data_IF_602310671790
#
_entry.id   IF_602310671790
#
_cell.length_a   1.000
_cell.length_b   1.000
_cell.length_c   1.000
_cell.angle_alpha   90.00
_cell.angle_beta   90.00
_cell.angle_gamma   90.00
#
_symmetry.space_group_name_H-M   'P 1'
#
loop_
_entity.id
_entity.type
_entity.pdbx_description
1 polymer ?
#
# COMPACT_ATOMS: atom_id res chain seq x y z
N UNK A 1 -14.11 -30.27 -3.87
CA UNK A 1 -13.02 -30.23 -5.05
C UNK A 1 -11.69 -29.39 -4.30
N UNK A 2 -10.91 -29.91 -4.33
CA UNK A 2 -9.53 -29.32 -4.17
C UNK A 2 -9.00 -28.24 -4.83
N UNK A 3 -8.49 -27.24 -4.27
CA UNK A 3 -7.90 -25.97 -5.07
C UNK A 3 -6.26 -25.83 -4.09
N UNK A 4 -5.25 -26.60 -4.51
CA UNK A 4 -4.00 -26.28 -4.38
C UNK A 4 -3.17 -25.08 -5.36
N UNK A 5 -2.33 -24.42 -4.73
CA UNK A 5 -1.42 -23.77 -5.93
C UNK A 5 -0.37 -23.47 -5.38
N UNK A 6 0.86 -22.79 -6.52
CA UNK A 6 2.03 -22.50 -5.51
C UNK A 6 2.69 -21.20 -6.63
N UNK A 7 2.59 -20.40 -6.05
CA UNK A 7 3.17 -18.97 -7.34
C UNK A 7 4.61 -18.31 -6.58
N UNK A 8 5.36 -18.17 -7.58
CA UNK A 8 7.05 -17.40 -6.70
C UNK A 8 6.69 -16.11 -7.31
N UNK A 9 6.07 -14.97 -6.95
CA UNK A 9 6.36 -13.27 -6.99
C UNK A 9 7.59 -12.61 -7.02
N UNK A 10 7.81 -12.00 -8.22
CA UNK A 10 9.35 -11.14 -7.67
C UNK A 10 8.79 -9.83 -7.66
N UNK A 11 8.27 -9.77 -5.94
CA UNK A 11 8.25 -8.64 -5.54
C UNK A 11 8.18 -8.63 -3.75
N UNK A 12 8.72 -8.25 -2.98
CA UNK A 12 8.60 -8.20 -1.50
C UNK A 12 6.95 -8.80 -1.16
N UNK A 13 7.06 -9.60 0.27
CA UNK A 13 5.61 -9.95 0.94
C UNK A 13 4.69 -9.03 0.99
N UNK A 14 5.66 -7.38 1.59
CA UNK A 14 4.54 -6.43 1.75
C UNK A 14 3.43 -5.84 0.56
N UNK A 15 4.46 -5.83 -0.85
CA UNK A 15 3.65 -5.28 -1.60
C UNK A 15 3.06 -6.56 -2.60
N UNK A 16 3.23 -7.88 -2.30
CA UNK A 16 2.67 -8.83 -2.48
C UNK A 16 1.36 -8.88 -1.92
N UNK A 17 1.59 -8.82 -0.41
CA UNK A 17 0.16 -8.32 0.63
C UNK A 17 -0.99 -7.52 -0.06
N UNK A 18 -0.78 -6.19 -0.20
CA UNK A 18 -0.89 -4.70 -0.87
C UNK A 18 -1.77 -5.47 -2.04
N UNK A 19 -1.08 -5.60 -2.76
CA UNK A 19 -1.65 -6.13 -4.47
C UNK A 19 -2.55 -7.06 -4.15
N UNK A 20 -2.29 -7.96 -3.69
CA UNK A 20 -3.76 -9.35 -2.79
C UNK A 20 -5.49 -8.99 -2.48
N UNK A 21 -4.78 -7.37 -1.89
CA UNK A 21 -5.96 -6.72 -1.14
C UNK A 21 -6.59 -5.36 -1.98
N UNK A 22 -5.85 -5.25 -2.82
CA UNK A 22 -6.35 -4.23 -3.91
C UNK A 22 -7.22 -4.49 -5.20
N UNK A 23 -8.73 -3.82 -5.01
CA UNK A 23 -9.78 -4.27 -5.64
C UNK A 23 -9.31 -3.62 -7.25
N UNK A 24 -8.57 -3.11 -7.09
CA UNK A 24 -8.35 -2.16 -9.20
C UNK A 24 -7.36 -3.27 -9.86
N UNK A 25 -6.42 -3.74 -8.80
CA UNK A 25 -5.15 -4.62 -9.35
C UNK A 25 -6.41 -6.23 -9.62
N UNK A 26 -6.90 -6.43 -8.47
CA UNK A 26 -7.73 -7.81 -8.76
C UNK A 26 -8.79 -7.66 -9.95
N UNK A 27 -9.22 -6.67 -9.67
CA UNK A 27 -10.42 -6.60 -11.25
C UNK A 27 -9.35 -6.92 -12.12
N UNK A 28 -8.62 -6.40 -12.45
CA UNK A 28 -7.48 -6.54 -13.83
C UNK A 28 -7.08 -8.20 -13.99
N UNK A 29 -6.57 -8.92 -12.78
CA UNK A 29 -5.74 -10.18 -12.97
C UNK A 29 -7.33 -10.78 -12.98
N UNK A 30 -8.47 -11.21 -12.37
CA UNK A 30 -9.52 -12.00 -12.75
C UNK A 30 -10.49 -12.07 -13.62
N UNK A 31 -9.90 -13.45 -14.82
CA UNK A 31 -10.58 -13.29 -15.79
C UNK A 31 -12.52 -12.79 -16.25
N UNK A 32 -13.01 -12.03 -16.81
CA UNK A 32 -14.17 -11.85 -16.99
C UNK A 32 -14.74 -10.84 -15.30
N UNK A 33 -13.89 -10.40 -14.70
CA UNK A 33 -14.30 -9.47 -13.79
C UNK A 33 -15.06 -8.43 -14.17
N UNK A 34 -16.26 -7.92 -13.73
CA UNK A 34 -17.16 -6.55 -13.94
C UNK A 34 -16.82 -5.58 -13.25
N UNK A 35 -17.16 -6.50 -12.05
CA UNK A 35 -17.42 -5.20 -10.81
C UNK A 35 -16.48 -6.49 -9.59
N UNK A 36 -15.91 -5.23 -8.80
CA UNK A 36 -15.55 -5.91 -7.34
C UNK A 36 -15.04 -4.49 -6.67
N UNK A 37 -15.31 -4.72 -5.06
CA UNK A 37 -16.06 -3.19 -4.36
C UNK A 37 -15.67 -4.29 -3.16
N UNK A 38 -15.06 -3.39 -2.18
CA UNK A 38 -15.21 -3.19 -0.75
C UNK A 38 -16.63 -2.76 0.11
N UNK A 39 -17.26 -3.78 0.81
CA UNK A 39 -18.20 -3.23 1.49
C UNK A 39 -18.06 -3.44 3.12
N UNK A 40 -16.86 -3.83 3.42
CA UNK A 40 -16.34 -3.10 4.40
C UNK A 40 -15.26 -3.76 4.77
N UNK A 41 -14.37 -3.73 6.12
CA UNK A 41 -13.21 -4.20 6.23
C UNK A 41 -12.51 -5.12 5.67
N UNK A 42 -13.67 -6.90 5.49
CA UNK A 42 -13.52 -8.19 5.53
C UNK A 42 -14.44 -8.04 4.30
N UNK A 43 -14.93 -7.41 3.60
CA UNK A 43 -15.46 -8.30 3.11
C UNK A 43 -15.65 -7.36 1.17
N UNK A 44 -15.66 -8.25 0.07
CA UNK A 44 -15.67 -7.87 -0.97
C UNK A 44 -17.44 -7.89 -1.62
N UNK A 45 -17.89 -7.53 -2.72
CA UNK A 45 -19.33 -7.86 -3.36
C UNK A 45 -18.47 -7.59 -5.30
N UNK A 46 -18.80 -8.97 -5.53
CA UNK A 46 -18.36 -8.66 -6.96
C UNK A 46 -19.07 -9.58 -8.14
N UNK A 47 -19.07 -9.17 -9.52
CA UNK A 47 -19.71 -9.54 -10.49
C UNK A 47 -18.70 -10.14 -11.50
N UNK A 48 -18.67 -11.75 -11.96
CA UNK A 48 -17.76 -12.45 -13.03
C UNK A 48 -18.48 -12.91 -14.40
N UNK A 49 -18.63 -12.19 -15.33
CA UNK A 49 -18.76 -13.01 -16.16
C UNK A 49 -17.74 -14.57 -16.65
N UNK A 50 -18.07 -15.54 -16.23
CA UNK A 50 -17.85 -16.89 -16.15
C UNK A 50 -17.60 -17.69 -17.81
N UNK A 51 -16.60 -18.13 -18.56
CA UNK A 51 -17.45 -19.29 -19.49
C UNK A 51 -16.37 -20.66 -18.90
N UNK A 52 -17.26 -21.70 -18.44
CA UNK A 52 -17.05 -23.02 -17.47
C UNK A 52 -17.32 -23.74 -19.18
N UNK A 53 -16.50 -24.03 -19.67
CA UNK A 53 -16.97 -25.40 -20.83
C UNK A 53 -18.04 -24.49 -21.98
N UNK A 54 -19.33 -25.21 -22.22
CA UNK A 54 -20.11 -24.59 -23.15
C UNK A 54 -20.93 -23.74 -22.44
N UNK A 55 -20.42 -23.50 -21.04
CA UNK A 55 -21.48 -22.80 -20.53
C UNK A 55 -21.28 -21.18 -20.25
N UNK A 56 -21.75 -20.35 -20.58
CA UNK A 56 -21.65 -18.87 -20.05
C UNK A 56 -22.66 -18.39 -19.33
N UNK A 57 -22.02 -17.77 -18.27
CA UNK A 57 -23.16 -17.12 -17.12
C UNK A 57 -22.40 -16.23 -16.26
N UNK A 58 -23.16 -15.22 -16.10
CA UNK A 58 -22.94 -14.10 -14.81
C UNK A 58 -22.99 -14.89 -13.40
N UNK A 59 -21.98 -14.79 -12.67
CA UNK A 59 -22.22 -14.60 -11.18
C UNK A 59 -21.90 -13.44 -10.41
N UNK A 60 -22.53 -13.40 -9.22
CA UNK A 60 -22.96 -12.40 -8.44
C UNK A 60 -22.02 -13.12 -7.34
N UNK A 61 -21.18 -12.50 -6.39
CA UNK A 61 -20.53 -13.23 -5.10
C UNK A 61 -20.02 -12.54 -4.36
N UNK A 62 -19.95 -12.64 -3.45
CA UNK A 62 -19.24 -12.41 -2.09
C UNK A 62 -17.62 -12.98 -1.73
N UNK A 63 -16.49 -12.14 -1.49
CA UNK A 63 -15.39 -12.47 -0.76
C UNK A 63 -15.52 -12.64 0.48
N UNK A 64 -15.19 -12.92 1.72
CA UNK A 64 -15.02 -12.40 2.78
C UNK A 64 -13.59 -13.02 3.32
N UNK A 65 -13.19 -11.93 3.64
CA UNK A 65 -11.52 -12.37 4.51
C UNK A 65 -11.81 -12.95 6.25
N UNK A 66 -11.51 -14.36 6.04
CA UNK A 66 -11.06 -14.52 7.47
C UNK A 66 -9.61 -14.93 8.37
N UNK A 67 -9.06 -15.27 9.48
CA UNK A 67 -7.97 -15.67 10.29
C UNK A 67 -6.91 -14.89 9.46
N UNK A 68 -7.32 -12.96 9.42
CA UNK A 68 -6.35 -12.20 9.14
C UNK A 68 -4.98 -11.91 9.61
N UNK A 69 -4.13 -12.00 8.83
CA UNK A 69 -2.98 -12.35 9.82
C UNK A 69 -1.58 -11.70 9.01
N UNK A 70 -2.00 -9.86 8.73
CA UNK A 70 -1.03 -9.13 7.88
C UNK A 70 0.33 -8.92 8.21
N UNK A 71 1.74 -9.51 7.03
CA UNK A 71 0.97 -9.48 5.79
C UNK A 71 1.71 -10.62 5.60
N UNK A 72 0.90 -11.95 5.57
CA UNK A 72 0.95 -13.46 6.01
C UNK A 72 0.38 -14.30 5.41
N UNK A 73 -0.70 -14.66 6.44
CA UNK A 73 -1.20 -14.95 6.00
C UNK A 73 -3.39 -14.97 6.13
N UNK A 74 -4.14 -15.46 5.29
CA UNK A 74 -5.45 -15.32 6.05
C UNK A 74 -6.29 -16.41 5.07
N UNK A 75 -7.54 -16.45 5.04
CA UNK A 75 -8.00 -17.66 4.99
C UNK A 75 -9.77 -16.92 4.16
N UNK A 76 -9.86 -17.17 2.49
CA UNK A 76 -10.77 -16.29 1.89
C UNK A 76 -11.96 -17.35 2.12
N UNK A 77 -12.98 -16.96 2.18
CA UNK A 77 -14.81 -17.26 2.18
C UNK A 77 -15.27 -17.05 1.28
N UNK A 78 -15.39 -17.52 -0.49
CA UNK A 78 -16.26 -17.18 -1.23
C UNK A 78 -17.75 -18.01 -1.49
N UNK A 79 -18.47 -17.29 -1.93
CA UNK A 79 -19.94 -17.79 -2.70
C UNK A 79 -19.86 -16.59 -3.94
N UNK A 80 -20.66 -17.57 -4.49
CA UNK A 80 -21.18 -16.79 -6.02
C UNK A 80 -22.64 -17.82 -6.27
N UNK A 81 -23.67 -16.84 -7.00
CA UNK A 81 -24.93 -17.19 -7.66
C UNK A 81 -24.93 -17.14 -9.01
N UNK A 82 -24.91 -18.22 -9.39
CA UNK A 82 -24.81 -18.05 -11.26
C UNK A 82 -26.09 -17.97 -11.83
N UNK A 83 -27.36 -17.57 -10.87
CA UNK A 83 -29.18 -17.98 -11.36
C UNK A 83 -29.38 -19.11 -11.75
N UNK A 84 -29.74 -19.88 -13.25
CA UNK A 84 -29.89 -20.77 -14.08
C UNK A 84 -28.69 -21.63 -13.59
N UNK A 85 -27.25 -21.37 -13.63
CA UNK A 85 -26.40 -21.96 -13.54
C UNK A 85 -25.78 -22.72 -11.99
N UNK A 86 -26.72 -22.21 -10.95
CA UNK A 86 -26.56 -22.77 -9.85
C UNK A 86 -25.69 -22.23 -8.33
N UNK A 87 -25.29 -22.65 -7.46
CA UNK A 87 -24.55 -21.69 -6.67
C UNK A 87 -22.69 -22.92 -6.72
N UNK A 88 -22.29 -21.37 -6.14
CA UNK A 88 -20.74 -21.39 -6.53
C UNK A 88 -20.33 -21.45 -4.42
N UNK A 89 -19.64 -22.14 -3.68
CA UNK A 89 -19.01 -22.09 -2.65
C UNK A 89 -17.60 -22.61 -2.54
N UNK A 90 -16.48 -21.71 -1.94
CA UNK A 90 -15.70 -21.92 -1.74
C UNK A 90 -14.34 -21.41 -0.22
N UNK A 91 -13.74 -21.99 0.25
CA UNK A 91 -12.69 -22.15 0.67
C UNK A 91 -11.31 -21.93 0.88
N UNK A 92 -10.29 -21.01 0.83
CA UNK A 92 -9.23 -20.84 0.50
C UNK A 92 -7.95 -20.53 1.72
N UNK A 93 -7.60 -20.88 2.28
CA UNK A 93 -5.91 -20.59 2.60
C UNK A 93 -5.12 -19.93 1.96
N UNK A 94 -4.62 -18.83 2.17
CA UNK A 94 -3.30 -18.45 1.29
C UNK A 94 -2.34 -17.77 2.54
N UNK A 95 -0.94 -18.58 2.41
CA UNK A 95 0.08 -18.36 2.79
C UNK A 95 1.18 -17.25 1.61
N UNK A 96 1.77 -16.54 2.56
CA UNK A 96 3.11 -15.83 1.59
C UNK A 96 4.25 -16.00 2.58
N UNK A 97 5.18 -16.77 1.94
CA UNK A 97 6.54 -17.01 2.49
C UNK A 97 7.45 -16.07 1.60
N UNK A 98 8.46 -15.65 2.54
CA UNK A 98 9.70 -14.94 1.58
C UNK A 98 10.34 -16.15 0.99
N UNK A 99 10.73 -15.36 -0.44
CA UNK A 99 11.73 -17.00 -0.89
C UNK A 99 12.86 -15.35 -1.82
N UNK A 100 14.09 -15.27 -1.05
CA UNK A 100 14.91 -14.01 -1.21
C UNK A 100 14.60 -12.93 -1.45
N UNK A 101 14.50 -12.24 -2.87
CA UNK A 101 13.97 -10.75 -2.64
C UNK A 101 12.58 -11.03 -3.44
N UNK A 102 12.01 -12.42 -3.41
CA UNK A 102 10.50 -12.41 -4.18
C UNK A 102 9.80 -13.25 -2.41
N UNK A 103 8.71 -13.37 -3.05
CA UNK A 103 7.42 -14.11 -2.06
C UNK A 103 6.93 -15.20 -2.99
N UNK A 104 7.27 -16.36 -2.24
CA UNK A 104 6.03 -17.45 -2.67
C UNK A 104 4.77 -17.57 -1.91
N UNK A 105 3.83 -17.71 -3.01
CA UNK A 105 2.58 -17.70 -2.35
C UNK A 105 2.07 -19.08 -2.91
N UNK A 106 1.48 -19.60 -0.69
CA UNK A 106 0.80 -20.77 -1.64
C UNK A 106 -0.26 -20.81 -0.99
N UNK A 107 -1.54 -21.66 -1.79
CA UNK A 107 -2.81 -21.58 -1.74
C UNK A 107 -3.65 -22.92 -1.01
N UNK A 108 -4.33 -23.16 -0.67
CA UNK A 108 -4.72 -24.73 -0.37
C UNK A 108 -6.23 -24.74 0.13
N UNK A 109 -7.23 -25.76 -0.27
CA UNK A 109 -8.85 -24.98 -0.22
C UNK A 109 -9.35 -25.81 -1.00
N UNK A 110 -10.68 -25.44 -0.90
CA UNK A 110 -12.19 -26.40 -1.76
C UNK A 110 -13.25 -25.88 -1.92
N UNK A 111 -13.79 -26.50 -2.62
CA UNK A 111 -15.08 -25.69 -3.30
C UNK A 111 -15.91 -26.90 -3.63
N UNK A 112 -17.26 -25.96 -3.40
CA UNK A 112 -18.71 -27.13 -3.89
C UNK A 112 -19.38 -26.80 -4.42
N UNK A 113 -20.16 -27.01 -5.37
CA UNK A 113 -20.84 -26.58 -6.80
C UNK A 113 -22.03 -27.06 -6.77
N UNK A 114 -23.48 -26.71 -6.71
CA UNK A 114 -24.60 -27.41 -7.29
C UNK A 114 -25.13 -26.72 -8.16
N UNK A 115 -26.64 -27.38 -8.66
CA UNK A 115 -26.83 -27.00 -9.93
C UNK A 115 -26.65 -27.40 -11.64
N UNK A 116 -27.36 -26.68 -12.42
CA UNK A 116 -26.24 -27.18 -13.58
C UNK A 116 -25.13 -27.29 -13.75
N UNK A 117 -24.00 -26.19 -13.26
CA UNK A 117 -22.92 -26.22 -12.90
C UNK A 117 -21.90 -27.71 -12.49
N UNK A 118 -22.73 -28.33 -11.41
CA UNK A 118 -22.05 -29.61 -10.56
C UNK A 118 -22.59 -30.73 -11.77
N UNK A 119 -23.15 -30.47 -12.86
CA UNK A 119 -23.70 -31.21 -14.01
C UNK A 119 -22.62 -31.39 -15.11
N UNK A 120 -22.00 -29.95 -15.22
CA UNK A 120 -20.45 -30.33 -15.94
C UNK A 120 -19.41 -31.38 -15.73
N UNK A 121 -19.85 -31.78 -14.53
CA UNK A 121 -18.75 -32.39 -14.23
C UNK A 121 -16.94 -31.74 -13.00
N UNK A 122 -16.52 -32.89 -12.14
CA UNK A 122 -15.31 -32.00 -11.21
C UNK A 122 -14.56 -32.10 -12.27
N UNK A 123 -14.07 -32.76 -12.92
CA UNK A 123 -12.70 -32.58 -14.45
C UNK A 123 -12.80 -30.97 -15.00
N UNK A 124 -14.14 -31.01 -15.31
CA UNK A 124 -13.78 -29.74 -16.66
C UNK A 124 -13.88 -28.55 -15.52
N UNK A 125 -14.61 -28.44 -13.99
CA UNK A 125 -14.62 -27.55 -13.10
C UNK A 125 -12.97 -27.40 -12.38
N UNK A 126 -12.34 -28.34 -12.52
CA UNK A 126 -11.13 -28.03 -12.23
C UNK A 126 -10.61 -27.52 -12.85
N UNK A 127 -10.19 -28.23 -14.04
CA UNK A 127 -9.28 -27.40 -15.49
C UNK A 127 -9.50 -26.25 -15.65
N UNK A 128 -11.01 -25.42 -15.38
CA UNK A 128 -11.87 -24.14 -15.33
C UNK A 128 -11.17 -23.31 -14.31
N UNK A 129 -10.97 -23.95 -13.25
CA UNK A 129 -10.53 -22.79 -11.91
C UNK A 129 -8.95 -23.17 -11.96
N UNK A 130 -8.03 -24.33 -12.41
CA UNK A 130 -6.63 -24.16 -12.64
C UNK A 130 -6.41 -23.09 -13.84
N UNK A 131 -7.12 -23.09 -15.29
CA UNK A 131 -6.47 -22.04 -16.25
C UNK A 131 -6.74 -20.80 -15.61
N UNK A 132 -7.73 -20.45 -14.59
CA UNK A 132 -8.02 -19.06 -13.97
C UNK A 132 -7.18 -17.99 -13.12
N UNK A 133 -6.68 -19.39 -12.02
CA UNK A 133 -5.65 -19.11 -11.42
C UNK A 133 -4.26 -18.90 -11.89
N UNK A 134 -4.03 -19.90 -13.33
CA UNK A 134 -2.93 -19.17 -13.74
C UNK A 134 -3.25 -18.02 -14.76
N UNK A 135 -4.00 -17.71 -15.07
CA UNK A 135 -4.31 -16.38 -15.76
C UNK A 135 -4.10 -15.16 -14.80
N UNK A 136 -5.16 -15.84 -13.88
CA UNK A 136 -4.67 -14.32 -12.35
C UNK A 136 -3.12 -14.38 -12.22
N UNK A 137 -2.43 -15.30 -11.94
CA UNK A 137 -1.30 -14.87 -11.30
C UNK A 137 -0.39 -14.52 -12.01
N UNK A 138 -0.04 -14.91 -13.64
CA UNK A 138 -0.07 -14.29 -14.55
C UNK A 138 0.21 -12.78 -14.57
N UNK A 139 -1.11 -12.31 -14.78
CA UNK A 139 -1.33 -11.27 -14.88
C UNK A 139 -0.71 -10.30 -13.23
N UNK A 140 -1.37 -10.81 -12.25
CA UNK A 140 -0.99 -10.45 -11.30
C UNK A 140 0.53 -9.97 -11.07
N UNK A 141 1.43 -11.24 -11.35
CA UNK A 141 2.82 -11.09 -11.16
C UNK A 141 3.45 -9.66 -12.11
N UNK A 142 2.91 -9.83 -13.18
CA UNK A 142 2.93 -8.54 -14.02
C UNK A 142 2.74 -7.56 -13.21
N UNK A 143 1.53 -6.95 -13.13
CA UNK A 143 1.11 -5.85 -12.47
C UNK A 143 1.74 -5.82 -10.84
N UNK A 144 2.00 -6.37 -10.19
CA UNK A 144 2.98 -6.24 -8.83
C UNK A 144 4.59 -5.69 -9.25
N UNK A 145 4.89 -6.50 -10.83
CA UNK A 145 6.38 -6.58 -10.47
C UNK A 145 6.59 -4.39 -10.92
N UNK A 146 5.28 -4.16 -12.05
CA UNK A 146 5.55 -3.36 -12.58
C UNK A 146 5.51 -1.61 -11.19
N UNK A 147 4.60 -2.15 -10.77
CA UNK A 147 4.27 -0.63 -9.58
C UNK A 147 5.29 -0.84 -8.92
N UNK A 148 5.98 -1.86 -8.39
CA UNK A 148 7.33 -2.16 -7.17
C UNK A 148 7.80 -1.26 -8.24
N UNK A 149 8.45 -1.72 -9.52
CA UNK A 149 9.47 -0.88 -10.23
C UNK A 149 9.16 0.40 -10.49
N UNK A 150 7.78 1.14 -10.40
CA UNK A 150 7.65 2.51 -10.69
C UNK A 150 7.63 2.96 -9.20
N UNK A 151 7.14 2.51 -7.48
CA UNK A 151 7.61 3.07 -6.56
C UNK A 151 9.03 3.07 -6.30
N UNK A 152 10.52 1.91 -7.17
CA UNK A 152 11.24 2.02 -6.57
C UNK A 152 12.04 3.40 -7.30
N UNK A 153 11.69 3.79 -8.64
CA UNK A 153 11.99 4.72 -9.49
C UNK A 153 11.57 5.61 -8.96
N UNK A 154 10.26 6.32 -8.59
CA UNK A 154 9.84 7.16 -7.54
C UNK A 154 10.72 7.54 -6.38
N UNK A 155 11.02 6.84 -5.80
CA UNK A 155 12.27 6.79 -4.76
C UNK A 155 13.48 6.86 -4.79
N UNK A 156 13.50 6.77 -6.07
CA UNK A 156 14.76 7.82 -7.01
C UNK A 156 15.05 8.26 -7.69
N UNK A 157 13.88 9.29 -7.43
CA UNK A 157 13.40 10.86 -8.17
C UNK A 157 14.17 11.84 -7.37
N UNK A 158 15.53 11.95 -7.69
CA UNK A 158 16.53 13.39 -6.96
C UNK A 158 15.60 14.15 -6.52
N UNK A 159 15.68 14.06 -4.84
CA UNK A 159 15.29 14.88 -3.89
C UNK A 159 15.45 16.48 -4.71
N UNK A 160 14.44 17.26 -5.00
CA UNK A 160 14.79 18.82 -5.98
C UNK A 160 15.58 19.63 -5.08
N UNK A 161 16.47 20.05 -5.61
CA UNK A 161 17.44 21.09 -5.08
C UNK A 161 16.66 21.78 -4.10
N UNK A 162 15.47 22.36 -4.49
CA UNK A 162 14.79 23.59 -3.74
C UNK A 162 14.84 23.92 -2.17
N UNK A 163 14.63 22.86 -1.27
CA UNK A 163 14.20 23.00 0.21
C UNK A 163 15.78 23.65 0.69
N UNK A 164 16.59 22.64 0.43
CA UNK A 164 18.27 22.52 0.82
C UNK A 164 18.93 23.24 0.51
N UNK A 165 18.83 24.10 -0.93
CA UNK A 165 19.30 25.76 -1.51
C UNK A 165 19.31 26.58 -0.88
N UNK A 166 17.30 26.74 -0.64
CA UNK A 166 16.55 27.81 0.63
C UNK A 166 17.29 27.84 1.52
N UNK A 167 17.68 27.29 2.16
CA UNK A 167 18.05 26.68 3.58
C UNK A 167 19.79 27.29 3.82
N UNK A 168 20.41 26.92 2.88
CA UNK A 168 21.64 27.45 2.86
C UNK A 168 21.68 28.74 2.55
N UNK A 169 21.13 29.08 1.65
CA UNK A 169 20.64 30.64 1.52
C UNK A 169 20.29 31.33 2.07
N UNK A 170 19.57 31.32 3.08
CA UNK A 170 19.12 31.63 4.38
C UNK A 170 19.89 32.14 5.40
N UNK A 171 20.39 30.33 5.70
CA UNK A 171 21.78 30.78 6.58
C UNK A 171 22.69 31.79 6.42
N UNK A 172 23.28 31.57 5.02
CA UNK A 172 24.09 32.65 4.95
C UNK A 172 23.73 33.85 4.57
N UNK A 173 22.69 34.51 4.10
CA UNK A 173 21.98 36.22 4.38
C UNK A 173 22.42 36.34 5.89
N UNK A 174 21.80 35.26 6.97
CA UNK A 174 21.83 35.58 8.61
C UNK A 174 23.12 35.68 8.80
N UNK A 175 24.14 35.13 8.67
CA UNK A 175 25.57 35.37 9.06
C UNK A 175 26.14 36.42 8.32
N UNK A 176 25.65 36.71 7.28
CA UNK A 176 26.27 37.81 6.27
C UNK A 176 25.52 39.39 6.91
N UNK A 177 24.43 39.32 7.44
CA UNK A 177 23.79 40.26 8.63
C UNK A 177 24.79 40.31 10.17
N UNK A 178 24.56 39.17 10.40
CA UNK A 178 26.28 38.95 11.94
C UNK A 178 27.10 39.76 11.40
N UNK A 179 27.68 39.48 10.71
CA UNK A 179 28.94 40.15 10.25
C UNK A 179 29.00 41.85 10.22
N UNK A 180 27.66 42.51 9.60
CA UNK A 180 27.71 43.69 9.13
C UNK A 180 27.41 44.33 10.77
N UNK A 181 26.64 43.29 11.27
CA UNK A 181 26.52 44.05 12.71
C UNK A 181 27.44 44.05 13.71
N UNK A 182 28.15 43.19 13.67
CA UNK A 182 30.01 43.39 14.27
C UNK A 182 30.96 44.65 13.98
N UNK A 183 30.70 44.44 12.49
CA UNK A 183 31.67 44.86 12.08
C UNK A 183 30.83 47.14 12.10
N UNK A 184 29.59 46.83 12.24
CA UNK A 184 29.00 48.27 12.41
C UNK A 184 29.17 48.54 13.72
N UNK A 185 29.44 47.67 15.00
CA UNK A 185 29.55 47.89 16.06
C UNK A 185 31.20 48.15 16.37
N UNK A 186 31.87 47.62 15.92
CA UNK A 186 33.59 47.62 15.51
C UNK A 186 33.89 49.43 15.50
N UNK A 187 33.05 49.58 14.46
CA UNK A 187 32.71 51.27 14.21
C UNK A 187 32.32 52.63 15.15
N UNK A 188 31.69 52.16 16.17
CA UNK A 188 31.32 52.65 17.32
C UNK A 188 32.65 53.50 17.46
N UNK A 189 32.60 54.75 17.57
CA UNK A 189 33.59 55.53 18.71
C UNK A 189 34.22 55.15 20.10
N UNK A 190 34.82 54.55 20.12
CA UNK A 190 35.10 54.69 21.67
C UNK A 190 35.11 55.41 22.65
N UNK A 191 34.03 55.78 23.28
CA UNK A 191 33.69 57.04 23.72
C UNK A 191 31.89 56.80 24.02
N UNK A 192 31.38 55.48 24.80
CA UNK A 192 30.34 55.50 25.43
C UNK A 192 30.02 55.34 26.89
N UNK A 193 29.17 55.95 27.39
CA UNK A 193 29.01 56.45 28.78
C UNK A 193 28.68 55.48 29.64
N UNK A 194 29.37 55.11 30.80
CA UNK A 194 28.89 53.86 31.54
C UNK A 194 27.70 53.10 32.04
N UNK A 195 26.88 54.67 31.94
CA UNK A 195 25.68 55.31 32.63
C UNK A 195 24.75 53.67 31.18
N UNK A 196 24.95 54.32 29.87
CA UNK A 196 23.90 53.73 29.10
C UNK A 196 23.67 52.12 29.43
N UNK A 197 24.96 51.60 29.40
CA UNK A 197 25.24 49.93 29.96
C UNK A 197 24.25 48.93 30.57
N UNK A 198 24.27 49.85 31.73
CA UNK A 198 23.60 49.32 33.16
C UNK A 198 22.18 49.59 32.74
N UNK A 199 21.70 50.62 31.98
CA UNK A 199 20.10 50.51 31.68
C UNK A 199 19.80 49.62 31.10
N UNK A 200 20.26 49.38 29.91
CA UNK A 200 20.03 48.38 28.90
C UNK A 200 20.52 47.05 29.34
N UNK A 201 21.10 46.18 30.01
CA UNK A 201 21.96 45.19 30.77
C UNK A 201 20.78 45.42 31.70
N UNK A 202 19.79 46.03 32.17
CA UNK A 202 18.40 45.48 33.38
C UNK A 202 17.63 45.37 32.76
N UNK A 203 17.48 45.82 31.35
CA UNK A 203 15.91 45.99 30.39
C UNK A 203 16.13 44.38 30.14
N UNK A 204 17.48 43.93 29.58
CA UNK A 204 17.58 42.63 29.13
C UNK A 204 18.08 41.49 29.93
N UNK A 205 18.18 41.81 31.32
CA UNK A 205 17.81 40.35 32.14
C UNK A 205 16.41 40.64 32.70
N UNK A 206 15.56 41.55 32.38
CA UNK A 206 13.94 41.53 32.91
C UNK A 206 13.44 41.40 31.68
N UNK A 207 13.26 41.19 30.69
CA UNK A 207 12.93 40.54 29.15
C UNK A 207 13.32 38.50 29.54
N UNK A 208 14.72 38.86 29.63
CA UNK A 208 14.67 37.05 30.19
C UNK A 208 14.37 36.32 31.21
N UNK A 209 13.67 36.92 32.25
CA UNK A 209 13.32 36.52 33.37
C UNK A 209 11.60 36.66 33.14
N UNK A 210 11.14 37.44 32.14
CA UNK A 210 10.20 37.17 31.99
C UNK A 210 9.47 36.05 30.88
N UNK A 211 10.49 35.84 29.92
CA UNK A 211 10.39 34.63 29.04
C UNK A 211 10.70 33.26 29.35
N UNK A 212 11.43 33.47 30.30
CA UNK A 212 11.46 31.64 31.46
C UNK A 212 10.68 31.92 32.32
N UNK A 213 10.34 33.03 33.10
CA UNK A 213 8.99 32.66 34.32
C UNK A 213 7.80 32.23 33.69
N UNK A 214 7.42 32.60 32.20
CA UNK A 214 6.06 31.82 31.65
C UNK A 214 5.90 30.37 31.07
N UNK A 215 7.38 29.85 31.23
CA UNK A 215 7.34 28.45 31.19
C UNK A 215 7.36 27.45 32.11
N UNK A 216 7.08 27.47 33.54
CA UNK A 216 7.39 26.98 34.82
C UNK A 216 5.70 27.31 36.09
#
# INVERSE_FOLDING_TARGET
MDLTGQYDIPADRQTVWQALNDPDILMQCIPGCERLEWVDETRLDGTIAAKIGPLTTRFEGRLTLTDLNPPGTYTLIAEGQGGLAGLAKGSVAVTLNEAGSGTQLCYAGGATVDGKLAQLGARLLQGTAGKYADQFFQTFSDLVVAKAAEAEAAAMEPVKPDASDQLVQQIKDLTDRVDRLESALATQPRGLNPWIWSGTLIILVALLTMLFGILY
#
